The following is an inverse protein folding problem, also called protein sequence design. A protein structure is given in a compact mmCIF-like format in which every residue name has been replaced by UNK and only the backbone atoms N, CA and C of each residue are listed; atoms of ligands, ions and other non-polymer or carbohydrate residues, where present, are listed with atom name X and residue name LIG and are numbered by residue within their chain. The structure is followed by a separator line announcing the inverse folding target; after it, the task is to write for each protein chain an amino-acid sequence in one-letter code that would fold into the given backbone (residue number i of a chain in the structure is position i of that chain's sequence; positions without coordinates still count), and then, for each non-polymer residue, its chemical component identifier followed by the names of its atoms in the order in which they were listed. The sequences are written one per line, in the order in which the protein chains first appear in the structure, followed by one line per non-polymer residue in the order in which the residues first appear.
data_IF_210987890531
#
_entry.id   IF_210987890531
#
_cell.length_a   1.000
_cell.length_b   1.000
_cell.length_c   1.000
_cell.angle_alpha   90.00
_cell.angle_beta   90.00
_cell.angle_gamma   90.00
#
_symmetry.space_group_name_H-M   'P 1'
#
loop_
_entity.id
_entity.type
_entity.pdbx_description
1 polymer ?
#
# COMPACT_ATOMS: atom_id res chain seq x y z
N UNK A 1 15.22 -1.47 4.03
CA UNK A 1 15.71 -2.08 5.02
C UNK A 1 14.96 -3.43 5.20
N UNK A 2 14.94 -2.95 6.72
CA UNK A 2 13.33 -3.74 7.35
C UNK A 2 12.76 -4.90 6.67
N UNK A 3 11.37 -3.51 5.93
CA UNK A 3 10.61 -4.42 5.51
C UNK A 3 10.55 -5.15 3.99
N UNK A 4 11.81 -4.80 3.43
CA UNK A 4 12.66 -5.58 2.41
C UNK A 4 12.78 -6.69 2.67
N UNK A 5 13.57 -6.96 3.81
CA UNK A 5 14.14 -7.94 4.29
C UNK A 5 13.14 -9.23 4.97
N UNK A 6 11.88 -8.78 5.32
CA UNK A 6 10.48 -8.93 5.74
C UNK A 6 9.87 -9.83 4.12
N UNK A 7 9.63 -8.95 3.36
CA UNK A 7 9.46 -9.46 1.75
C UNK A 7 9.92 -10.45 1.49
N UNK A 8 11.44 -10.04 0.79
CA UNK A 8 12.08 -11.28 0.34
C UNK A 8 12.18 -12.83 1.43
N UNK A 9 12.35 -12.56 3.07
CA UNK A 9 12.09 -13.90 3.55
C UNK A 9 11.16 -14.62 3.37
N UNK A 10 9.73 -13.93 3.56
CA UNK A 10 8.20 -14.41 3.21
C UNK A 10 8.27 -15.03 1.72
N UNK A 11 8.39 -14.53 1.13
CA UNK A 11 8.85 -14.53 -0.21
C UNK A 11 9.45 -16.06 -0.94
N UNK A 12 10.48 -15.86 -0.12
CA UNK A 12 11.25 -17.29 -0.30
C UNK A 12 10.77 -18.48 0.77
N UNK A 13 10.27 -17.85 1.35
CA UNK A 13 8.91 -18.84 2.70
C UNK A 13 7.54 -19.51 2.02
N UNK A 14 7.25 -18.98 1.31
CA UNK A 14 5.95 -19.02 0.09
C UNK A 14 4.81 -18.88 1.19
N UNK A 15 5.41 -17.60 2.49
CA UNK A 15 4.54 -17.16 3.60
C UNK A 15 3.67 -15.66 2.90
N UNK A 16 2.55 -15.70 2.84
CA UNK A 16 1.81 -14.04 2.32
C UNK A 16 2.14 -12.93 3.48
N UNK A 17 2.32 -11.89 2.73
CA UNK A 17 3.01 -10.44 3.20
C UNK A 17 1.14 -9.66 3.06
N UNK A 18 0.90 -9.21 4.51
CA UNK A 18 0.13 -7.92 4.09
C UNK A 18 1.34 -6.69 5.06
N UNK A 19 1.10 -5.85 3.13
CA UNK A 19 1.12 -4.44 3.57
C UNK A 19 0.46 -3.59 4.66
N UNK A 20 0.62 -3.00 5.67
CA UNK A 20 -0.11 -2.75 6.82
C UNK A 20 0.28 -1.15 7.29
N UNK A 21 -1.21 -0.73 7.76
CA UNK A 21 -0.68 0.55 8.49
C UNK A 21 -0.44 1.45 7.77
N UNK A 22 -1.08 2.68 7.59
CA UNK A 22 -0.91 4.27 7.25
C UNK A 22 -0.18 4.34 5.81
N UNK A 23 -0.93 3.17 5.06
CA UNK A 23 -0.93 3.67 3.50
C UNK A 23 -2.04 4.90 3.53
N UNK A 24 -1.70 5.58 2.24
CA UNK A 24 -2.96 6.51 1.74
C UNK A 24 -3.55 6.87 3.02
N UNK A 25 -3.38 7.48 4.29
CA UNK A 25 -3.82 7.73 5.37
C UNK A 25 -4.78 8.96 5.68
N UNK A 26 -3.67 9.87 4.70
CA UNK A 26 -3.90 11.25 4.63
C UNK A 26 -5.07 11.37 3.22
N UNK A 27 -4.94 10.34 2.58
CA UNK A 27 -5.74 10.60 1.18
C UNK A 27 -7.53 9.63 1.86
N UNK A 28 -7.52 8.24 2.92
CA UNK A 28 -8.39 7.87 3.83
C UNK A 28 -9.10 9.37 4.50
N UNK A 29 -8.28 9.90 5.23
CA UNK A 29 -8.75 10.76 6.11
C UNK A 29 -9.04 12.07 5.73
N UNK A 30 -8.20 12.35 5.17
CA UNK A 30 -8.49 14.13 4.75
C UNK A 30 -8.52 14.19 3.29
N UNK A 31 -8.67 13.08 2.40
CA UNK A 31 -9.15 13.38 0.67
C UNK A 31 -7.48 13.42 -0.24
N UNK A 32 -6.27 14.01 0.65
CA UNK A 32 -5.52 14.50 -0.10
C UNK A 32 -3.99 13.62 0.36
N UNK A 33 -3.67 13.07 -1.07
CA UNK A 33 -2.55 12.37 -0.71
C UNK A 33 -1.11 13.16 -0.36
N UNK A 34 0.11 12.52 0.42
CA UNK A 34 1.44 13.13 0.24
C UNK A 34 1.92 12.63 -1.04
N UNK A 35 3.23 13.08 -0.81
CA UNK A 35 3.79 12.54 -1.92
C UNK A 35 4.82 11.06 -1.36
N UNK A 36 5.08 11.29 -0.03
CA UNK A 36 5.47 10.06 0.81
C UNK A 36 4.68 8.98 0.75
N UNK A 37 3.07 9.20 0.66
CA UNK A 37 2.41 8.29 1.06
C UNK A 37 2.04 7.34 -0.42
N UNK A 38 2.28 8.36 -1.95
CA UNK A 38 1.89 7.58 -2.76
C UNK A 38 3.04 6.96 -3.34
N UNK A 39 4.64 7.29 -2.78
CA UNK A 39 5.45 6.14 -3.27
C UNK A 39 5.86 5.22 -2.02
N UNK A 40 5.03 5.01 -0.63
CA UNK A 40 4.72 4.31 0.31
C UNK A 40 3.68 3.06 -0.43
N UNK A 41 2.81 3.21 -1.37
CA UNK A 41 1.75 2.29 -1.92
C UNK A 41 2.27 2.38 -3.07
N UNK A 42 3.24 2.69 -3.63
CA UNK A 42 3.95 2.05 -5.03
C UNK A 42 4.46 0.80 -4.10
N UNK A 43 5.49 1.39 -3.40
CA UNK A 43 6.38 0.14 -2.86
C UNK A 43 5.24 -1.58 -2.43
N UNK A 44 4.27 -0.52 -2.02
CA UNK A 44 3.64 -2.03 -1.76
C UNK A 44 3.45 -3.01 -2.21
N UNK A 45 3.08 -2.73 -3.73
CA UNK A 45 3.43 -3.73 -5.11
C UNK A 45 3.61 -5.03 -4.62
N UNK A 46 4.81 -5.06 -3.85
CA UNK A 46 5.82 -6.31 -3.67
C UNK A 46 4.98 -6.92 -2.35
N UNK A 47 3.86 -6.74 -1.85
CA UNK A 47 3.16 -7.32 -1.06
C UNK A 47 1.98 -8.29 -1.85
N UNK A 48 1.85 -9.01 -1.08
CA UNK A 48 0.70 -10.23 -1.38
C UNK A 48 -1.02 -9.07 -1.53
N UNK A 49 -1.09 -8.35 -0.45
CA UNK A 49 -2.33 -7.51 -0.01
C UNK A 49 -1.50 -6.57 0.83
N UNK A 50 -2.94 -5.03 0.58
CA UNK A 50 -2.29 -4.17 1.21
C UNK A 50 -3.68 -3.53 1.72
N UNK A 51 -3.21 -3.13 2.89
CA UNK A 51 -4.55 -3.15 3.99
C UNK A 51 -4.57 -1.18 4.27
N UNK A 52 -5.49 -0.89 4.07
CA UNK A 52 -5.94 0.46 3.98
C UNK A 52 -6.91 0.66 5.88
N UNK A 53 -5.98 2.10 6.29
CA UNK A 53 -6.89 2.57 7.48
C UNK A 53 -8.57 2.95 7.01
N UNK A 54 -9.30 3.05 8.07
CA UNK A 54 -11.08 4.07 7.82
C UNK A 54 -10.61 5.01 7.69
N UNK A 55 -11.37 5.86 6.89
CA UNK A 55 -11.72 7.36 6.96
C UNK A 55 -13.39 7.90 6.21
N UNK A 56 -12.97 8.67 6.10
CA UNK A 56 -14.40 9.75 5.19
C UNK A 56 -14.43 9.37 4.05
N UNK A 57 -12.87 9.72 3.32
CA UNK A 57 -12.86 9.30 2.01
C UNK A 57 -12.05 7.73 1.52
N UNK A 58 -12.48 6.84 2.60
CA UNK A 58 -12.10 5.54 1.98
C UNK A 58 -11.68 5.21 0.97
N UNK A 59 -13.42 5.75 -0.05
CA UNK A 59 -13.46 4.83 -1.52
C UNK A 59 -13.07 5.59 -2.33
N UNK A 60 -12.29 6.88 -2.15
CA UNK A 60 -11.12 7.29 -2.84
C UNK A 60 -9.75 7.11 -3.13
N UNK A 61 -9.55 6.47 -1.22
CA UNK A 61 -7.83 5.48 -1.08
C UNK A 61 -8.61 4.42 -1.87
N UNK A 62 -9.22 3.46 -1.51
CA UNK A 62 -9.20 2.09 -2.70
C UNK A 62 -9.19 2.92 -4.11
N UNK A 63 -9.70 3.82 -4.48
CA UNK A 63 -9.91 3.78 -6.29
C UNK A 63 -7.97 4.35 -5.75
N UNK A 64 -7.29 5.13 -5.58
CA UNK A 64 -6.16 5.61 -6.01
C UNK A 64 -5.39 4.74 -5.68
N UNK A 65 -5.64 3.62 -5.06
CA UNK A 65 -4.53 2.50 -4.43
C UNK A 65 -4.74 1.91 -5.63
N UNK A 66 -6.29 0.96 -6.41
CA UNK A 66 -6.04 0.71 -7.40
C UNK A 66 -5.70 0.64 -8.52
N UNK A 67 -5.80 2.60 -9.03
CA UNK A 67 -4.82 3.05 -10.09
C UNK A 67 -3.34 3.22 -10.08
N UNK A 68 -2.86 2.86 -8.49
CA UNK A 68 -1.24 3.13 -8.40
C UNK A 68 -0.97 1.79 -8.49
N UNK A 69 -1.34 0.79 -8.21
CA UNK A 69 -0.58 -0.73 -8.08
C UNK A 69 -1.12 -1.41 -9.82
N UNK A 70 -2.33 -0.90 -10.67
CA UNK A 70 -2.07 -1.34 -12.08
C UNK A 70 -1.30 -0.38 -13.00
N UNK A 71 -1.23 0.62 -12.30
CA UNK A 71 0.16 1.15 -12.89
C UNK A 71 1.55 0.48 -13.44
N UNK A 72 1.79 -0.22 -12.09
CA UNK A 72 2.94 -0.81 -11.33
C UNK A 72 3.38 -2.25 -12.02
N UNK A 73 2.07 -2.76 -12.52
CA UNK A 73 1.86 -4.08 -12.81
C UNK A 73 2.56 -4.04 -14.35
N UNK A 74 2.79 -2.87 -14.77
CA UNK A 74 2.82 -2.84 -16.54
C UNK A 74 4.00 -2.81 -16.59
#
# INVERSE_FOLDING_TARGET
ELQEEILWFCEAAQIPVIWATQVLEQTAKKGQPSRAEISDAAMSQRADCVMLNKGPHILAAIRMLDDILRRMQN
#
